data_IF_208907963370
#
_entry.id   IF_208907963370
#
_cell.length_a   1.000
_cell.length_b   1.000
_cell.length_c   1.000
_cell.angle_alpha   90.00
_cell.angle_beta   90.00
_cell.angle_gamma   90.00
#
_symmetry.space_group_name_H-M   'P 1'
#
loop_
_entity.id
_entity.type
_entity.pdbx_description
1 polymer ?
#
# COMPACT_ATOMS: atom_id res chain seq x y z
N UNK A 1 1.77 4.28 -10.00
CA UNK A 1 0.52 4.78 -9.35
C UNK A 1 1.67 5.87 -7.75
N UNK A 2 1.10 7.07 -7.98
CA UNK A 2 1.44 8.08 -7.16
C UNK A 2 2.99 8.66 -7.52
N UNK A 3 3.36 8.62 -8.55
CA UNK A 3 4.46 8.93 -8.53
C UNK A 3 5.79 7.38 -8.69
N UNK A 4 5.37 6.53 -8.20
CA UNK A 4 6.14 5.45 -8.61
C UNK A 4 5.52 4.50 -9.74
N UNK A 5 6.43 4.22 -10.50
CA UNK A 5 6.56 3.25 -11.88
C UNK A 5 6.15 1.38 -11.48
N UNK A 6 4.93 0.68 -12.10
CA UNK A 6 5.00 -0.31 -11.04
C UNK A 6 4.29 -1.01 -12.92
N UNK A 7 4.29 -1.89 -12.96
CA UNK A 7 3.94 -2.86 -13.94
C UNK A 7 2.50 -3.67 -13.41
N UNK A 8 1.05 -3.18 -13.98
CA UNK A 8 0.02 -3.63 -13.75
C UNK A 8 -0.99 -4.48 -14.38
N UNK A 9 -1.49 -5.81 -14.38
CA UNK A 9 -1.62 -7.49 -15.63
C UNK A 9 -3.13 -7.02 -15.13
N UNK A 10 -3.37 -6.92 -16.68
CA UNK A 10 -5.29 -6.90 -16.81
C UNK A 10 -5.53 -8.11 -17.64
N UNK A 11 -6.74 -8.65 -17.23
CA UNK A 11 -7.41 -9.45 -18.35
C UNK A 11 -8.18 -8.99 -19.32
N UNK A 12 -8.45 -7.77 -19.31
CA UNK A 12 -9.23 -7.29 -20.25
C UNK A 12 -8.71 -6.64 -21.55
N UNK A 13 -8.54 -6.08 -22.76
CA UNK A 13 -8.32 -5.60 -23.62
C UNK A 13 -8.09 -3.85 -23.26
N UNK A 14 -6.75 -3.13 -23.10
CA UNK A 14 -7.09 -1.64 -22.79
C UNK A 14 -6.15 -1.08 -23.82
N UNK A 15 -6.70 0.13 -24.52
CA UNK A 15 -6.20 1.08 -25.06
C UNK A 15 -4.79 2.13 -24.71
N UNK A 16 -4.29 3.08 -25.80
CA UNK A 16 -3.38 4.08 -25.46
C UNK A 16 -4.34 5.38 -24.68
N UNK A 17 -4.21 6.02 -23.65
CA UNK A 17 -4.77 6.96 -23.21
C UNK A 17 -6.14 6.78 -22.42
N UNK A 18 -6.14 5.35 -22.69
CA UNK A 18 -7.28 4.69 -21.54
C UNK A 18 -7.20 5.10 -19.70
N UNK A 19 -8.02 5.84 -19.90
CA UNK A 19 -8.30 5.74 -18.08
C UNK A 19 -9.00 4.54 -17.36
N UNK A 20 -8.20 4.50 -16.35
CA UNK A 20 -8.11 2.84 -15.44
C UNK A 20 -8.68 3.48 -14.03
N UNK A 21 -8.98 2.37 -13.35
CA UNK A 21 -8.98 2.78 -11.92
C UNK A 21 -8.41 1.10 -11.29
N UNK A 22 -7.05 1.65 -10.02
CA UNK A 22 -6.63 0.68 -9.41
C UNK A 22 -7.23 0.14 -8.20
N UNK A 23 -7.60 -0.79 -7.99
CA UNK A 23 -7.95 -1.23 -6.32
C UNK A 23 -6.89 -2.08 -5.95
N UNK A 24 -6.24 -1.46 -4.85
CA UNK A 24 -5.36 -2.34 -3.66
C UNK A 24 -6.44 -2.48 -2.53
N UNK A 25 -6.34 -4.14 -2.05
CA UNK A 25 -7.19 -4.20 -0.68
C UNK A 25 -6.10 -3.48 0.44
N UNK A 26 -6.45 -3.61 1.49
CA UNK A 26 -5.84 -3.09 2.55
C UNK A 26 -5.15 -3.75 3.23
N UNK A 27 -5.49 -5.32 2.90
CA UNK A 27 -4.62 -6.79 2.88
C UNK A 27 -3.46 -7.39 1.99
N UNK A 28 -3.54 -6.46 1.07
CA UNK A 28 -2.45 -6.97 -0.02
C UNK A 28 -1.41 -5.93 0.22
N UNK A 29 -1.72 -4.86 0.67
CA UNK A 29 -0.71 -3.43 0.98
C UNK A 29 0.57 -4.51 2.15
N UNK A 30 1.91 -4.01 1.93
CA UNK A 30 2.78 -4.61 2.92
C UNK A 30 3.58 -2.87 3.27
N UNK A 31 4.18 -3.30 4.46
CA UNK A 31 4.64 -1.51 4.91
C UNK A 31 6.38 -2.73 4.80
N UNK A 32 7.18 -1.70 4.80
CA UNK A 32 8.50 -1.50 4.89
C UNK A 32 9.26 -0.60 5.64
N UNK A 33 9.82 -0.73 6.64
CA UNK A 33 10.72 0.28 7.63
C UNK A 33 12.01 0.86 6.97
N UNK A 34 11.62 1.88 6.81
CA UNK A 34 13.03 2.64 6.04
C UNK A 34 14.08 2.87 7.10
N UNK A 35 15.20 2.54 6.97
CA UNK A 35 16.25 2.40 7.71
C UNK A 35 17.37 3.52 7.41
N UNK A 36 17.98 4.16 7.71
CA UNK A 36 18.82 5.73 7.44
C UNK A 36 19.60 5.39 6.19
N UNK A 37 19.72 3.65 5.75
CA UNK A 37 20.75 2.94 4.99
C UNK A 37 20.50 3.16 3.60
N UNK A 38 19.01 2.62 3.54
CA UNK A 38 18.39 1.94 2.40
C UNK A 38 17.81 2.42 1.35
N UNK A 39 17.69 2.50 0.17
CA UNK A 39 16.53 2.90 -0.76
C UNK A 39 15.70 1.93 -0.86
N UNK A 40 14.09 2.46 -0.35
CA UNK A 40 13.20 1.57 -0.20
C UNK A 40 12.56 1.63 -1.63
N UNK A 41 12.26 0.26 -2.03
CA UNK A 41 11.16 0.96 -3.08
C UNK A 41 9.62 0.68 -2.37
N UNK A 42 9.27 1.30 -3.38
CA UNK A 42 7.74 1.30 -2.86
C UNK A 42 7.11 3.07 -2.69
N UNK A 43 5.91 3.08 -2.26
CA UNK A 43 5.37 4.37 -2.02
C UNK A 43 5.75 5.36 -0.58
N UNK A 44 6.17 6.36 -0.17
CA UNK A 44 6.76 6.53 1.16
C UNK A 44 5.40 6.97 1.95
N UNK A 45 5.72 6.86 2.99
CA UNK A 45 4.55 7.17 3.92
C UNK A 45 5.33 7.21 5.50
N UNK A 46 4.34 7.81 6.21
CA UNK A 46 4.74 7.78 7.50
C UNK A 46 3.11 7.04 8.39
N UNK A 47 3.80 5.95 9.28
CA UNK A 47 2.58 5.38 10.18
C UNK A 47 2.00 7.01 11.07
N UNK A 48 0.81 6.93 10.83
CA UNK A 48 -0.22 8.16 11.70
C UNK A 48 -1.07 7.14 12.83
N UNK A 49 -1.98 6.16 12.96
CA UNK A 49 -2.29 5.55 14.04
C UNK A 49 -2.53 3.67 13.55
N UNK A 50 -2.49 3.02 14.72
CA UNK A 50 -2.21 1.43 14.87
C UNK A 50 -3.26 1.27 15.24
N UNK A 51 -4.14 0.14 15.18
CA UNK A 51 -5.17 -0.49 15.35
C UNK A 51 -5.38 -2.10 15.84
N UNK A 52 -4.62 -2.49 16.79
CA UNK A 52 -4.92 -4.17 17.26
C UNK A 52 -6.07 -4.49 17.41
N UNK A 53 -6.62 -5.51 16.25
CA UNK A 53 -7.99 -6.06 16.48
C UNK A 53 -7.66 -7.66 16.41
N UNK A 54 -7.59 -7.93 17.71
CA UNK A 54 -7.48 -9.88 17.89
C UNK A 54 -6.35 -10.00 16.99
N UNK A 55 -6.22 -10.66 15.66
CA UNK A 55 -5.18 -11.03 15.21
C UNK A 55 -4.40 -10.43 13.70
N UNK A 56 -5.24 -8.97 13.59
CA UNK A 56 -4.34 -7.74 12.92
C UNK A 56 -4.39 -6.91 13.36
N UNK A 57 -3.16 -6.29 12.56
CA UNK A 57 -2.66 -4.96 12.93
C UNK A 57 -3.10 -4.10 11.75
N UNK A 58 -4.16 -3.32 11.71
CA UNK A 58 -4.71 -1.92 11.22
C UNK A 58 -3.67 -0.62 11.18
N UNK A 59 -2.94 -0.29 10.18
CA UNK A 59 -1.92 0.60 9.55
C UNK A 59 -2.63 2.28 9.33
N UNK A 60 -2.94 3.02 9.82
CA UNK A 60 -2.90 3.96 9.00
C UNK A 60 -1.64 5.32 8.53
N UNK A 61 -1.40 4.83 7.32
CA UNK A 61 0.00 5.57 6.94
C UNK A 61 -0.50 7.09 6.20
N UNK A 62 0.19 7.85 6.53
CA UNK A 62 0.09 9.47 5.58
C UNK A 62 1.40 9.20 4.34
N UNK A 63 0.95 9.38 3.52
CA UNK A 63 1.73 9.35 1.92
C UNK A 63 2.47 10.96 2.04
N UNK A 64 3.42 10.63 1.36
CA UNK A 64 3.69 12.20 1.23
C UNK A 64 2.80 13.20 0.42
N UNK A 65 2.23 12.14 -0.16
CA UNK A 65 1.17 13.47 -1.07
C UNK A 65 0.25 14.28 0.08
N UNK A 66 -0.03 13.61 1.15
CA UNK A 66 -0.82 13.82 2.10
C UNK A 66 -2.34 13.01 1.81
N UNK A 67 -2.32 11.79 1.43
CA UNK A 67 -3.17 10.94 1.15
C UNK A 67 -2.83 10.26 2.58
N UNK A 68 -4.09 9.48 2.61
CA UNK A 68 -4.05 8.02 3.61
C UNK A 68 -4.31 7.08 3.22
N UNK A 69 -3.76 5.65 3.61
CA UNK A 69 -3.62 4.56 3.11
C UNK A 69 -3.70 3.92 4.36
N UNK A 70 -4.70 2.46 4.39
CA UNK A 70 -4.65 1.61 5.31
C UNK A 70 -4.33 0.37 4.61
N UNK A 71 -3.42 -0.45 5.58
CA UNK A 71 -2.43 -1.44 5.81
C UNK A 71 -3.12 -1.97 7.01
N UNK A 72 -3.23 -3.57 6.71
CA UNK A 72 -3.91 -4.81 7.34
C UNK A 72 -3.28 -5.84 7.14
N UNK A 73 -2.21 -5.93 7.95
CA UNK A 73 -1.58 -7.14 8.71
C UNK A 73 -1.59 -8.18 9.21
N UNK A 74 -1.24 -9.44 9.21
CA UNK A 74 -1.51 -10.10 10.31
C UNK A 74 -0.35 -10.35 11.20
N UNK A 75 -0.90 -9.59 13.01
CA UNK A 75 -0.29 -10.03 13.60
C UNK A 75 0.35 -11.36 14.38
N UNK A 76 1.74 -11.32 14.25
CA UNK A 76 2.33 -12.57 14.50
C UNK A 76 2.87 -12.36 16.05
N UNK A 77 2.13 -12.92 17.13
CA UNK A 77 2.59 -12.58 18.45
C UNK A 77 4.09 -13.44 18.88
N UNK A 78 4.44 -13.62 18.03
CA UNK A 78 6.04 -14.30 18.18
C UNK A 78 7.00 -13.50 17.29
N UNK A 79 6.35 -12.84 16.90
CA UNK A 79 7.58 -11.89 15.76
C UNK A 79 7.59 -10.25 16.66
N UNK A 80 8.91 -10.36 17.62
CA UNK A 80 8.86 -9.06 18.29
C UNK A 80 9.48 -7.83 17.39
N UNK A 81 9.69 -7.81 16.31
CA UNK A 81 10.18 -6.75 15.18
C UNK A 81 8.98 -5.92 14.82
N UNK A 82 7.49 -6.77 14.87
CA UNK A 82 6.22 -6.42 13.86
C UNK A 82 5.70 -5.02 14.53
N UNK A 83 6.53 -3.97 15.67
CA UNK A 83 5.96 -2.94 15.93
C UNK A 83 6.55 -2.12 15.35
N UNK A 84 6.03 -1.64 13.88
CA UNK A 84 6.46 0.22 13.30
C UNK A 84 5.75 0.89 13.89
N UNK A 85 7.03 1.99 15.03
CA UNK A 85 6.62 2.48 15.82
C UNK A 85 5.99 3.99 15.09
N UNK A 86 4.67 5.17 15.83
CA UNK A 86 4.29 5.95 15.37
C UNK A 86 5.37 6.70 14.93
N UNK A 87 4.88 7.71 13.91
CA UNK A 87 5.70 8.39 13.04
C UNK A 87 6.77 7.52 12.12
N UNK A 88 7.00 6.19 12.47
CA UNK A 88 8.32 5.88 11.64
C UNK A 88 7.68 5.87 10.14
N UNK A 89 8.71 5.89 9.37
CA UNK A 89 8.71 6.72 8.09
C UNK A 89 8.89 4.84 7.84
N UNK A 90 8.47 4.52 6.82
CA UNK A 90 7.87 3.82 5.76
C UNK A 90 7.69 3.54 4.37
N UNK A 91 8.28 2.48 3.45
CA UNK A 91 7.51 2.27 2.20
C UNK A 91 6.26 1.60 2.09
N UNK A 92 5.20 1.95 1.57
CA UNK A 92 4.07 0.98 1.24
C UNK A 92 4.42 0.61 -0.31
N UNK A 93 4.51 -1.47 -0.36
CA UNK A 93 4.45 -1.83 -1.19
C UNK A 93 2.90 -2.58 -1.20
N UNK A 94 2.60 -3.43 -2.26
CA UNK A 94 1.94 -4.24 -2.02
C UNK A 94 1.88 -5.63 -3.14
N UNK A 95 1.35 -6.78 -3.02
CA UNK A 95 1.84 -8.13 -3.84
C UNK A 95 1.26 -8.07 -5.09
N UNK A 96 2.58 -7.47 -6.13
CA UNK A 96 2.07 -7.76 -7.32
C UNK A 96 1.10 -8.46 -8.36
N UNK A 97 0.30 -8.32 -9.22
CA UNK A 97 -0.68 -8.91 -9.59
C UNK A 97 -2.23 -9.13 -8.99
N UNK A 98 -2.30 -8.75 -7.72
CA UNK A 98 -3.32 -9.04 -6.72
C UNK A 98 -4.35 -7.66 -7.45
N UNK A 99 -4.17 -6.57 -7.90
CA UNK A 99 -4.26 -5.29 -8.09
C UNK A 99 -5.83 -5.46 -8.81
N UNK A 100 -6.72 -5.49 -8.34
CA UNK A 100 -8.43 -5.14 -9.25
C UNK A 100 -7.93 -3.73 -10.02
N UNK A 101 -7.69 -3.89 -11.48
CA UNK A 101 -8.26 -3.00 -12.15
C UNK A 101 -9.49 -3.15 -12.86
N UNK A 102 -10.31 -1.60 -12.65
CA UNK A 102 -11.72 -1.39 -13.34
C UNK A 102 -11.53 -0.25 -14.08
N UNK A 103 -12.60 -0.58 -15.06
CA UNK A 103 -12.94 0.93 -16.32
C UNK A 103 -13.27 1.95 -15.40
N UNK A 104 -13.10 2.65 -15.91
CA UNK A 104 -13.79 4.61 -16.03
C UNK A 104 -15.21 4.28 -15.92
N UNK A 105 -15.73 4.48 -14.90
CA UNK A 105 -16.90 4.31 -14.91
C UNK A 105 -17.73 5.77 -15.28
N UNK A 106 -17.34 6.60 -15.03
CA UNK A 106 -17.25 8.43 -15.13
C UNK A 106 -16.82 8.56 -16.88
N UNK A 107 -16.28 8.05 -17.46
CA UNK A 107 -15.50 8.05 -18.70
C UNK A 107 -16.66 7.95 -19.92
N UNK A 108 -18.27 8.44 -19.63
CA UNK A 108 -19.20 8.69 -20.29
C UNK A 108 -19.30 10.15 -21.97
#
# INVERSE_FOLDING_TARGET
MEGHECVITVSSPVSVGQHLNVLLRPEDLRVEEINDSASAEGIIGYVRERNYKGMTLESNIELENGKMVMVSEFFNEDDPDFDHSLNQKVAVTWVESWEVVLHDEDAA
#
